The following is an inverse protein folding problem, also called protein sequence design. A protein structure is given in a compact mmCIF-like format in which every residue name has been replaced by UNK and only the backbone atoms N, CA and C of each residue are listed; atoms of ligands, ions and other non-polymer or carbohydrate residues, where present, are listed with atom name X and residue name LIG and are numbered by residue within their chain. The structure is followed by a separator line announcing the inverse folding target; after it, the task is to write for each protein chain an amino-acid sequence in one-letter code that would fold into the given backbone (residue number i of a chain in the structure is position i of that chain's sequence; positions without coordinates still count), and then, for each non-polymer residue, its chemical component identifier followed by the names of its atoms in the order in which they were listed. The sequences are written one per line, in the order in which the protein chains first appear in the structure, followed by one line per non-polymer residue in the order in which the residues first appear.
data_IF_245804809503
#
_entry.id   IF_245804809503
#
_cell.length_a   1.000
_cell.length_b   1.000
_cell.length_c   1.000
_cell.angle_alpha   90.00
_cell.angle_beta   90.00
_cell.angle_gamma   90.00
#
_symmetry.space_group_name_H-M   'P 1'
#
loop_
_entity.id
_entity.type
_entity.pdbx_description
1 polymer ?
#
# COMPACT_ATOMS: atom_id res chain seq x y z
N UNK A 1 0.70 -5.15 36.16
CA UNK A 1 -0.37 -4.00 35.76
C UNK A 1 -1.12 -4.23 34.73
N UNK A 2 -2.52 -4.40 34.03
CA UNK A 2 -2.82 -4.71 33.04
C UNK A 2 -3.06 -3.38 31.87
N UNK A 3 -2.31 -3.89 31.08
CA UNK A 3 -2.24 -2.64 29.84
C UNK A 3 -3.81 -1.68 29.67
N UNK A 4 -3.64 -0.22 29.70
CA UNK A 4 -4.99 0.30 29.28
C UNK A 4 -5.24 -0.42 28.17
N UNK A 5 -6.70 -0.31 28.64
CA UNK A 5 -7.90 -0.61 26.97
C UNK A 5 -7.25 0.77 26.06
N UNK A 6 -7.33 0.38 24.76
CA UNK A 6 -7.78 1.73 23.44
C UNK A 6 -8.97 2.45 23.86
N UNK A 7 -10.04 2.43 25.02
CA UNK A 7 -11.00 3.07 25.07
C UNK A 7 -10.34 4.32 26.27
N UNK A 8 -9.36 3.79 26.97
CA UNK A 8 -8.93 4.76 28.12
C UNK A 8 -7.79 5.75 28.01
N UNK A 9 -7.41 4.83 26.20
CA UNK A 9 -6.27 5.85 25.63
C UNK A 9 -6.95 7.08 24.95
N UNK A 10 -8.52 6.84 24.32
CA UNK A 10 -8.92 8.00 23.61
C UNK A 10 -9.57 8.85 24.43
N UNK A 11 -10.41 8.61 25.52
CA UNK A 11 -10.43 9.40 26.51
C UNK A 11 -9.33 9.84 27.13
N UNK A 12 -8.05 9.60 27.50
CA UNK A 12 -7.31 10.66 27.49
C UNK A 12 -6.17 11.41 26.77
N UNK A 13 -6.66 11.20 25.43
CA UNK A 13 -6.06 11.86 24.31
C UNK A 13 -7.10 13.00 24.35
N UNK A 14 -8.65 12.35 24.17
CA UNK A 14 -9.73 13.65 24.09
C UNK A 14 -9.55 14.97 25.34
N UNK A 15 -9.43 14.03 26.58
CA UNK A 15 -9.57 15.35 27.51
C UNK A 15 -8.19 16.20 27.68
N UNK A 16 -7.17 15.00 27.55
CA UNK A 16 -5.70 15.85 28.48
C UNK A 16 -4.62 16.06 27.81
N UNK A 17 -4.89 16.09 26.04
CA UNK A 17 -3.80 16.08 25.34
C UNK A 17 -3.40 17.62 24.88
N UNK A 18 -2.17 17.84 25.25
CA UNK A 18 -2.05 19.59 24.38
C UNK A 18 -1.47 19.58 22.81
N UNK A 19 -1.70 20.13 22.55
CA UNK A 19 -1.05 20.48 21.04
C UNK A 19 -0.02 19.63 20.48
N UNK A 20 0.53 19.33 21.36
CA UNK A 20 2.35 19.61 20.90
C UNK A 20 2.22 17.41 21.25
N UNK A 21 1.64 17.05 22.33
CA UNK A 21 1.18 15.79 22.42
C UNK A 21 0.10 14.94 20.98
N UNK A 22 -0.42 15.87 20.75
CA UNK A 22 -1.51 15.10 19.06
C UNK A 22 -0.36 15.24 18.20
N UNK A 23 0.89 16.48 17.70
CA UNK A 23 1.85 16.81 16.95
C UNK A 23 2.48 15.45 17.14
N UNK A 24 3.19 14.77 18.34
CA UNK A 24 3.92 13.49 18.13
C UNK A 24 3.38 12.24 17.84
N UNK A 25 2.24 12.50 18.16
CA UNK A 25 0.96 11.16 17.96
C UNK A 25 0.60 11.13 16.38
N UNK A 26 0.74 12.07 16.14
CA UNK A 26 0.65 12.08 14.25
C UNK A 26 1.73 11.80 13.77
N UNK A 27 2.72 12.23 14.05
CA UNK A 27 4.45 11.55 13.67
C UNK A 27 4.53 9.99 13.83
N UNK A 28 4.17 9.50 14.89
CA UNK A 28 4.30 7.99 15.52
C UNK A 28 3.21 7.28 14.55
N UNK A 29 1.90 7.82 13.64
CA UNK A 29 1.32 6.80 13.40
C UNK A 29 1.76 7.33 12.10
N UNK A 30 2.25 7.92 11.28
CA UNK A 30 3.15 8.14 10.04
C UNK A 30 4.33 7.07 9.91
N UNK A 31 5.22 6.95 11.06
CA UNK A 31 5.73 6.32 11.17
C UNK A 31 5.67 4.16 11.36
N UNK A 32 4.44 4.37 12.37
CA UNK A 32 3.97 3.28 12.37
C UNK A 32 3.27 2.50 10.70
N UNK A 33 2.44 3.30 9.91
CA UNK A 33 1.91 3.29 8.39
C UNK A 33 3.25 2.81 7.81
N UNK A 34 4.58 3.90 8.14
CA UNK A 34 5.43 3.41 7.18
C UNK A 34 6.12 2.14 6.91
N UNK A 35 5.93 1.33 8.02
CA UNK A 35 6.76 0.16 8.96
C UNK A 35 5.86 -1.25 8.86
N UNK A 36 4.58 -0.74 8.62
CA UNK A 36 3.93 -1.64 7.51
C UNK A 36 3.56 -1.68 6.86
N UNK A 37 3.48 -0.82 5.90
CA UNK A 37 3.80 -1.02 4.56
C UNK A 37 5.16 -1.72 3.82
N UNK A 38 6.66 -1.27 4.56
CA UNK A 38 7.41 -2.02 4.74
C UNK A 38 7.32 -3.51 5.07
N UNK A 39 6.56 -4.01 5.80
CA UNK A 39 6.40 -5.39 6.41
C UNK A 39 5.84 -6.01 5.15
N UNK A 40 4.16 -5.22 4.79
CA UNK A 40 3.66 -5.66 3.75
C UNK A 40 4.63 -6.15 2.18
N UNK A 41 5.12 -5.20 2.12
CA UNK A 41 6.42 -5.00 0.61
C UNK A 41 7.12 -6.67 0.92
N UNK A 42 7.58 -6.91 2.39
CA UNK A 42 8.86 -7.75 2.31
C UNK A 42 7.87 -9.55 2.71
N UNK A 43 6.23 -9.27 2.17
CA UNK A 43 5.62 -10.19 1.94
C UNK A 43 5.19 -10.42 0.47
N UNK A 44 5.49 -9.34 -0.24
CA UNK A 44 5.56 -9.85 -1.48
C UNK A 44 6.86 -10.26 -2.45
N UNK A 45 6.07 -11.37 -2.95
CA UNK A 45 7.51 -12.36 -3.83
C UNK A 45 6.63 -12.26 -5.10
N UNK A 46 7.05 -12.92 -6.05
CA UNK A 46 7.01 -13.57 -7.54
C UNK A 46 5.80 -14.60 -7.27
N UNK A 47 4.53 -14.98 -7.29
CA UNK A 47 3.66 -15.42 -7.71
C UNK A 47 3.03 -15.03 -6.78
N UNK A 48 2.71 -13.88 -6.04
CA UNK A 48 1.56 -13.46 -4.79
C UNK A 48 0.75 -12.85 -5.38
N UNK A 49 -0.84 -12.91 -5.07
CA UNK A 49 -1.70 -11.72 -5.04
C UNK A 49 -1.18 -10.60 -4.54
N UNK A 50 -1.82 -9.49 -5.21
CA UNK A 50 -1.53 -8.47 -4.73
C UNK A 50 -2.05 -6.59 -5.68
N UNK A 51 -2.84 -6.37 -4.74
CA UNK A 51 -3.50 -5.02 -4.70
C UNK A 51 -2.66 -3.68 -5.31
N UNK A 52 -2.77 -2.89 -6.38
CA UNK A 52 -2.23 -1.66 -6.54
C UNK A 52 -2.74 -0.69 -5.82
N UNK A 53 -2.36 0.10 -4.61
CA UNK A 53 -2.23 1.30 -4.64
C UNK A 53 -1.38 2.52 -4.15
N UNK A 54 -1.71 3.87 -4.26
CA UNK A 54 -0.94 4.55 -4.13
C UNK A 54 -0.28 5.07 -5.46
N UNK A 55 -0.57 4.50 -6.65
CA UNK A 55 0.25 4.63 -7.80
C UNK A 55 -0.70 6.02 -8.89
N UNK A 56 0.35 6.70 -9.13
CA UNK A 56 0.02 7.34 -10.71
C UNK A 56 0.15 6.58 -11.71
N UNK A 57 -1.21 6.77 -12.81
CA UNK A 57 -2.11 7.72 -12.79
C UNK A 57 -3.35 6.35 -12.06
N UNK A 58 -4.20 7.64 -11.12
CA UNK A 58 -4.97 7.03 -9.84
C UNK A 58 -5.55 5.76 -10.27
N UNK A 59 -6.14 5.76 -11.91
CA UNK A 59 -7.00 4.93 -11.88
C UNK A 59 -6.34 3.30 -12.32
N UNK A 60 -5.41 3.37 -11.85
CA UNK A 60 -4.63 1.71 -11.25
C UNK A 60 -4.75 1.32 -9.80
N UNK A 61 -5.28 2.26 -8.71
CA UNK A 61 -5.14 2.50 -7.57
C UNK A 61 -6.42 1.46 -7.13
N UNK A 62 -6.77 -0.03 -6.50
CA UNK A 62 -7.24 -0.83 -6.30
C UNK A 62 -7.52 -1.58 -7.78
N UNK A 63 -6.53 -1.85 -8.67
CA UNK A 63 -6.61 -2.88 -9.62
C UNK A 63 -5.87 -4.25 -8.46
N UNK A 64 -6.35 -5.33 -9.02
CA UNK A 64 -5.61 -6.68 -8.45
C UNK A 64 -5.08 -7.80 -9.75
N UNK A 65 -4.29 -8.11 -9.13
CA UNK A 65 -3.39 -8.95 -10.01
C UNK A 65 -2.31 -9.93 -9.41
N UNK A 66 -1.75 -10.53 -10.08
CA UNK A 66 -0.74 -11.32 -9.51
C UNK A 66 1.08 -10.87 -9.97
N UNK A 67 2.05 -10.75 -9.29
CA UNK A 67 3.26 -10.34 -9.52
C UNK A 67 3.71 -11.41 -9.64
N UNK A 68 4.73 -11.02 -11.36
CA UNK A 68 5.13 -12.24 -11.96
C UNK A 68 6.54 -12.16 -12.54
N UNK A 69 7.01 -10.66 -12.02
CA UNK A 69 8.49 -10.80 -12.02
C UNK A 69 8.73 -9.52 -10.57
N UNK A 70 10.32 -9.58 -10.19
CA UNK A 70 10.50 -8.76 -9.60
C UNK A 70 11.90 -7.82 -9.90
N UNK A 71 12.06 -7.03 -10.08
CA UNK A 71 13.48 -6.21 -10.49
C UNK A 71 13.88 -5.30 -9.69
N UNK A 72 15.03 -5.20 -9.58
CA UNK A 72 16.04 -4.17 -8.94
C UNK A 72 16.69 -2.88 -10.07
N UNK A 73 15.87 -1.95 -9.63
CA UNK A 73 16.90 -1.00 -10.53
C UNK A 73 17.08 0.17 -9.44
N UNK A 74 17.99 0.32 -9.58
CA UNK A 74 19.08 0.99 -8.57
C UNK A 74 18.74 0.60 -7.06
N UNK A 75 18.31 1.44 -6.25
CA UNK A 75 18.33 1.46 -5.17
C UNK A 75 16.52 0.81 -5.15
N UNK A 76 15.60 0.98 -5.76
CA UNK A 76 14.29 0.52 -5.71
C UNK A 76 14.01 -0.73 -6.61
N UNK A 77 13.50 -1.21 -5.72
CA UNK A 77 12.75 -2.67 -6.53
C UNK A 77 10.98 -2.57 -7.08
N UNK A 78 11.08 -2.78 -8.27
CA UNK A 78 10.28 -2.66 -8.98
C UNK A 78 9.71 -4.26 -9.57
N UNK A 79 8.41 -3.94 -9.79
CA UNK A 79 7.20 -5.02 -9.84
C UNK A 79 6.87 -5.46 -10.99
N UNK A 80 6.26 -5.99 -11.69
CA UNK A 80 5.06 -6.58 -12.90
C UNK A 80 4.44 -7.64 -12.63
N UNK A 81 3.39 -6.91 -12.80
CA UNK A 81 2.01 -6.90 -12.12
C UNK A 81 0.67 -7.53 -13.65
N UNK A 82 0.17 -9.19 -13.75
CA UNK A 82 -0.73 -9.17 -14.48
C UNK A 82 -1.62 -9.65 -13.87
N UNK A 83 -2.52 -8.55 -14.52
CA UNK A 83 -3.43 -7.95 -13.59
C UNK A 83 -4.76 -9.20 -13.97
N UNK A 84 -5.99 -9.57 -13.08
CA UNK A 84 -7.12 -10.33 -13.25
C UNK A 84 -7.80 -9.57 -14.53
N UNK A 85 -9.09 -10.69 -14.69
CA UNK A 85 -9.69 -10.25 -15.78
C UNK A 85 -10.47 -9.04 -15.33
N UNK A 86 -11.24 -9.12 -14.46
CA UNK A 86 -12.20 -7.38 -13.88
C UNK A 86 -11.42 -6.17 -14.03
N UNK A 87 -9.82 -6.34 -13.37
CA UNK A 87 -9.09 -4.96 -13.26
C UNK A 87 -8.60 -5.00 -14.35
N UNK A 88 -8.16 -5.65 -15.29
CA UNK A 88 -7.76 -6.08 -17.02
C UNK A 88 -9.03 -4.83 -17.75
N UNK A 89 -9.98 -5.07 -18.11
CA UNK A 89 -10.82 -4.69 -17.96
C UNK A 89 -11.18 -3.24 -17.95
N UNK A 90 -11.09 -2.76 -16.13
CA UNK A 90 -11.19 -1.65 -16.22
C UNK A 90 -9.71 -0.70 -16.55
N UNK A 91 -8.58 -1.35 -16.59
CA UNK A 91 -7.15 -0.76 -16.91
C UNK A 91 -7.35 -0.34 -18.35
N UNK A 92 -7.66 -1.37 -19.10
CA UNK A 92 -7.80 -0.93 -20.31
C UNK A 92 -8.57 -0.17 -21.02
N UNK A 93 -10.12 0.16 -20.34
CA UNK A 93 -11.09 1.21 -20.27
C UNK A 93 -10.13 2.28 -19.89
N UNK A 94 -10.04 2.58 -18.57
CA UNK A 94 -9.67 3.82 -18.57
C UNK A 94 -8.20 4.42 -18.97
N UNK A 95 -7.20 4.06 -19.30
CA UNK A 95 -5.84 4.22 -20.12
C UNK A 95 -6.11 4.14 -21.50
N UNK A 96 -7.49 3.82 -22.20
CA UNK A 96 -7.65 4.01 -23.82
C UNK A 96 -6.70 2.49 -24.49
N UNK A 97 -6.77 1.92 -23.83
CA UNK A 97 -5.88 0.40 -23.97
C UNK A 97 -4.29 0.12 -24.29
N UNK A 98 -3.93 1.06 -23.22
CA UNK A 98 -2.50 1.52 -22.59
C UNK A 98 -1.96 0.26 -21.40
N UNK A 99 -2.97 -0.48 -21.07
CA UNK A 99 -2.94 -1.08 -20.15
C UNK A 99 -4.02 -1.82 -19.80
N UNK A 100 -3.58 -3.60 -20.57
CA UNK A 100 -4.72 -4.60 -20.81
C UNK A 100 -4.70 -5.47 -20.25
N UNK A 101 -3.33 -6.07 -19.94
CA UNK A 101 -3.69 -7.21 -18.95
C UNK A 101 -2.33 -7.16 -17.81
N UNK A 102 -1.04 -6.30 -17.85
CA UNK A 102 0.09 -6.35 -17.89
C UNK A 102 0.38 -4.78 -17.34
N UNK A 103 0.84 -4.91 -16.09
CA UNK A 103 1.19 -3.23 -15.62
C UNK A 103 2.42 -3.35 -15.10
N UNK A 104 3.81 -2.92 -15.97
CA UNK A 104 5.15 -3.09 -15.71
C UNK A 104 5.48 -2.13 -14.78
N UNK A 105 7.29 -1.63 -14.51
CA UNK A 105 7.91 -0.87 -13.72
C UNK A 105 6.84 -0.52 -11.69
N UNK A 106 6.24 -1.13 -11.36
CA UNK A 106 5.49 -1.02 -10.28
C UNK A 106 6.46 -0.75 -8.99
N UNK A 107 6.32 0.39 -8.57
CA UNK A 107 6.91 0.33 -6.76
C UNK A 107 6.60 -0.97 -6.39
N UNK A 108 7.54 -1.29 -5.39
CA UNK A 108 6.85 -2.38 -4.56
C UNK A 108 6.02 -1.80 -2.99
N UNK A 109 6.76 -0.77 -3.06
CA UNK A 109 5.67 -0.05 -2.02
C UNK A 109 4.32 0.78 -2.26
N UNK A 110 4.13 0.86 -3.77
CA UNK A 110 2.49 0.45 -3.95
C UNK A 110 1.60 -0.97 -4.51
N UNK A 111 2.67 -1.91 -3.95
CA UNK A 111 1.76 -2.86 -3.80
C UNK A 111 0.71 -3.31 -2.42
N UNK A 112 0.12 -3.86 -2.35
CA UNK A 112 -0.32 -4.49 -0.95
C UNK A 112 -0.29 -5.93 -1.26
N UNK A 113 0.06 -7.01 -0.35
CA UNK A 113 -0.64 -8.56 -0.22
C UNK A 113 -1.83 -8.57 -0.14
N UNK A 114 -2.64 -9.54 -0.92
CA UNK A 114 -4.34 -9.76 -1.01
C UNK A 114 -4.48 -11.03 -0.35
#
# INVERSE_FOLDING_TARGET
MPAPTLSQVLDAIRTNASREDLDILLLLIGKRRELLSLADSALIREGAQAEIRNLRPAYLSGLTGTVTALERYGSKVIATVTLDAPSAARAAKASKGRYTSVVDSLPIGCLTPR
#
